data_IF_908867458664
#
_entry.id   IF_908867458664
#
_cell.length_a   1.000
_cell.length_b   1.000
_cell.length_c   1.000
_cell.angle_alpha   90.00
_cell.angle_beta   90.00
_cell.angle_gamma   90.00
#
_symmetry.space_group_name_H-M   'P 1'
#
loop_
_entity.id
_entity.type
_entity.pdbx_description
1 polymer ?
#
# COMPACT_ATOMS: atom_id res chain seq x y z
N UNK A 1 6.52 -33.06 6.76
CA UNK A 1 6.46 -31.55 6.35
C UNK A 1 8.00 -31.02 6.99
N UNK A 2 8.70 -30.55 6.32
CA UNK A 2 9.87 -30.33 7.47
C UNK A 2 9.63 -29.21 8.30
N UNK A 3 10.34 -29.07 9.52
CA UNK A 3 10.70 -28.21 10.89
C UNK A 3 10.57 -26.47 10.33
N UNK A 4 11.48 -26.40 9.48
CA UNK A 4 11.86 -25.07 8.89
C UNK A 4 10.14 -24.27 8.30
N UNK A 5 9.85 -25.78 7.56
CA UNK A 5 8.53 -24.64 6.77
C UNK A 5 7.19 -25.06 7.23
N UNK A 6 7.34 -25.36 8.48
CA UNK A 6 6.19 -25.66 9.64
C UNK A 6 6.14 -24.30 10.10
N UNK A 7 7.36 -23.95 10.88
CA UNK A 7 7.34 -22.81 11.83
C UNK A 7 7.67 -21.57 10.55
N UNK A 8 8.09 -21.03 9.41
CA UNK A 8 7.68 -20.27 8.43
C UNK A 8 6.18 -20.16 8.05
N UNK A 9 5.30 -21.33 8.14
CA UNK A 9 3.80 -21.20 7.59
C UNK A 9 3.19 -20.79 9.09
N UNK A 10 3.78 -21.04 10.37
CA UNK A 10 3.16 -20.60 11.43
C UNK A 10 2.86 -19.32 11.73
N UNK A 11 4.68 -18.73 11.38
CA UNK A 11 4.81 -17.27 11.66
C UNK A 11 4.09 -16.55 11.24
N UNK A 12 3.80 -16.45 10.23
CA UNK A 12 2.63 -15.61 8.84
C UNK A 12 1.68 -15.88 9.74
N UNK A 13 1.06 -16.98 10.11
CA UNK A 13 -0.15 -16.46 10.32
C UNK A 13 -0.55 -16.17 11.81
N UNK A 14 0.31 -16.61 12.42
CA UNK A 14 0.40 -15.77 13.87
C UNK A 14 0.71 -13.94 13.56
N UNK A 15 1.48 -13.57 12.81
CA UNK A 15 1.75 -11.90 12.43
C UNK A 15 0.49 -11.71 11.83
N UNK A 16 -0.35 -12.48 11.15
CA UNK A 16 -1.39 -12.22 10.68
C UNK A 16 -2.23 -11.54 11.56
N UNK A 17 -2.30 -12.66 12.66
CA UNK A 17 -4.00 -12.85 13.37
C UNK A 17 -3.48 -12.13 14.84
N UNK A 18 -2.30 -11.92 15.25
CA UNK A 18 -1.85 -11.41 16.32
C UNK A 18 -1.34 -9.88 16.25
N UNK A 19 -1.04 -9.23 17.74
CA UNK A 19 -0.22 -8.08 17.29
C UNK A 19 1.07 -8.64 17.36
N UNK A 20 2.38 -7.75 17.04
CA UNK A 20 3.80 -8.24 16.43
C UNK A 20 4.13 -8.93 17.71
N UNK A 21 4.37 -8.16 19.08
CA UNK A 21 5.09 -8.85 20.41
C UNK A 21 4.39 -9.96 20.38
N UNK A 22 3.05 -10.30 20.73
CA UNK A 22 2.79 -11.92 21.14
C UNK A 22 2.60 -12.77 19.94
N UNK A 23 3.04 -11.98 18.43
CA UNK A 23 3.41 -13.54 17.44
C UNK A 23 4.92 -13.46 17.70
N UNK A 24 5.69 -12.83 18.36
CA UNK A 24 7.01 -13.27 18.06
C UNK A 24 7.85 -14.26 19.87
N UNK A 25 6.67 -13.77 20.92
CA UNK A 25 6.88 -14.66 22.10
C UNK A 25 6.07 -16.08 21.90
N UNK A 26 4.95 -15.96 21.21
CA UNK A 26 4.48 -17.61 20.86
C UNK A 26 5.31 -18.20 19.82
N UNK A 27 6.23 -17.15 18.71
CA UNK A 27 7.09 -17.98 17.80
C UNK A 27 8.27 -18.79 18.55
N UNK A 28 9.08 -17.70 19.70
CA UNK A 28 9.85 -18.01 20.83
C UNK A 28 9.54 -19.74 21.18
N UNK A 29 8.27 -19.64 21.86
CA UNK A 29 7.94 -20.39 22.33
C UNK A 29 8.02 -22.43 21.68
N UNK A 30 7.63 -22.08 20.61
CA UNK A 30 6.99 -22.82 19.42
C UNK A 30 8.65 -23.38 19.32
N UNK A 31 9.73 -22.58 19.10
CA UNK A 31 10.95 -22.41 18.66
C UNK A 31 11.61 -23.26 19.92
N UNK A 32 11.38 -22.99 21.14
CA UNK A 32 11.80 -23.95 22.19
C UNK A 32 11.52 -24.84 22.51
N UNK A 33 9.92 -25.45 22.01
CA UNK A 33 9.64 -26.46 21.92
C UNK A 33 10.32 -27.51 21.02
N UNK A 34 10.26 -27.05 19.73
CA UNK A 34 11.40 -27.52 18.75
C UNK A 34 13.19 -27.95 19.55
N UNK A 35 13.45 -27.12 20.02
CA UNK A 35 15.11 -27.58 20.34
C UNK A 35 15.28 -27.83 21.01
N UNK A 36 14.24 -28.79 22.50
CA UNK A 36 13.98 -29.32 23.34
C UNK A 36 13.66 -30.62 22.95
N UNK A 37 13.29 -31.21 21.95
CA UNK A 37 13.15 -32.64 21.95
C UNK A 37 14.12 -33.15 20.63
N UNK A 38 14.74 -34.07 20.07
CA UNK A 38 15.58 -34.79 19.14
C UNK A 38 14.47 -34.74 17.94
N UNK A 39 15.74 -34.43 16.89
CA UNK A 39 15.24 -34.01 15.41
C UNK A 39 14.76 -35.59 15.01
N UNK A 40 14.51 -36.60 15.07
CA UNK A 40 14.35 -37.67 14.85
C UNK A 40 12.74 -37.81 15.38
N UNK A 41 11.95 -37.14 16.22
CA UNK A 41 10.81 -36.54 16.78
C UNK A 41 9.66 -35.59 15.82
N UNK A 42 10.25 -34.90 14.50
CA UNK A 42 10.03 -33.43 14.22
C UNK A 42 9.01 -33.96 13.88
N UNK A 43 8.69 -35.58 12.94
CA UNK A 43 7.29 -35.58 11.93
C UNK A 43 5.99 -36.00 13.09
N UNK A 44 6.53 -36.95 14.23
CA UNK A 44 5.41 -36.61 15.63
C UNK A 44 4.74 -35.95 16.18
N UNK A 45 5.53 -34.66 16.66
CA UNK A 45 5.53 -33.39 16.81
C UNK A 45 4.54 -32.48 15.97
N UNK A 46 5.14 -32.26 14.41
CA UNK A 46 4.11 -31.53 14.03
C UNK A 46 2.33 -32.47 13.84
N UNK A 47 2.69 -33.59 13.77
CA UNK A 47 1.19 -34.43 14.32
C UNK A 47 0.66 -34.36 15.07
N UNK A 48 1.27 -34.21 16.58
CA UNK A 48 0.60 -33.77 17.68
C UNK A 48 0.12 -32.50 17.56
N UNK A 49 0.87 -31.26 17.16
CA UNK A 49 0.81 -29.97 17.11
C UNK A 49 -0.06 -29.59 16.15
N UNK A 50 -0.70 -30.44 15.34
CA UNK A 50 -1.73 -29.99 14.24
C UNK A 50 -1.35 -29.14 13.27
N UNK A 51 -2.64 -28.54 12.44
CA UNK A 51 -2.47 -27.52 11.60
C UNK A 51 -2.20 -26.28 11.91
N UNK A 52 -0.72 -25.43 11.17
CA UNK A 52 -0.01 -24.33 12.11
C UNK A 52 -1.46 -23.36 11.97
N UNK A 53 -2.26 -23.29 10.87
CA UNK A 53 -3.43 -22.37 11.06
C UNK A 53 -4.68 -22.98 11.95
N UNK A 54 -4.69 -23.34 12.77
CA UNK A 54 -5.58 -23.90 13.83
C UNK A 54 -5.33 -23.68 14.95
N UNK A 55 -3.65 -24.03 14.85
CA UNK A 55 -2.93 -23.69 16.54
C UNK A 55 -2.97 -22.33 16.40
N UNK A 56 -2.76 -21.24 15.43
CA UNK A 56 -2.85 -19.61 15.64
C UNK A 56 -4.41 -19.16 15.44
N UNK A 57 -5.61 -20.03 15.02
CA UNK A 57 -6.62 -19.41 15.54
C UNK A 57 -7.07 -19.65 17.12
N UNK A 58 -6.57 -20.91 17.91
CA UNK A 58 -7.14 -21.00 19.29
C UNK A 58 -5.93 -19.99 19.88
N UNK A 59 -4.79 -19.96 19.27
CA UNK A 59 -4.46 -18.41 20.30
C UNK A 59 -5.08 -17.13 20.06
N UNK A 60 -5.83 -16.36 19.02
CA UNK A 60 -6.11 -15.32 18.83
C UNK A 60 -7.32 -15.38 19.17
N UNK A 61 -7.25 -14.00 20.40
CA UNK A 61 -8.12 -13.25 20.08
C UNK A 61 -9.50 -12.62 19.42
N UNK A 62 -10.79 -13.43 19.61
CA UNK A 62 -11.93 -12.89 17.92
C UNK A 62 -11.65 -11.14 18.14
N UNK A 63 -12.21 -10.43 19.06
CA UNK A 63 -12.57 -9.40 19.31
C UNK A 63 -11.40 -8.34 18.80
N UNK A 64 -10.51 -8.61 18.94
CA UNK A 64 -8.90 -7.99 18.72
C UNK A 64 -8.61 -8.17 16.93
N UNK A 65 -9.20 -9.55 16.22
CA UNK A 65 -9.08 -10.02 15.20
C UNK A 65 -10.22 -9.04 14.55
N UNK A 66 -11.26 -9.05 15.24
CA UNK A 66 -12.32 -8.10 13.84
C UNK A 66 -12.04 -6.85 13.84
N UNK A 67 -11.51 -6.26 15.06
CA UNK A 67 -11.09 -4.34 14.81
C UNK A 67 -10.42 -4.38 13.84
N UNK A 68 -8.91 -5.22 14.01
CA UNK A 68 -7.78 -5.45 12.80
C UNK A 68 -8.60 -5.54 11.47
N UNK A 69 -9.26 -6.75 10.99
CA UNK A 69 -9.92 -6.67 9.67
C UNK A 69 -10.91 -5.84 9.49
N UNK A 70 -11.54 -4.88 10.05
CA UNK A 70 -12.30 -3.71 9.72
C UNK A 70 -11.01 -2.71 9.16
N UNK A 71 -10.21 -2.36 10.55
CA UNK A 71 -8.97 -1.55 9.52
C UNK A 71 -8.07 -1.99 8.62
N UNK A 72 -8.44 -3.22 8.07
CA UNK A 72 -7.54 -4.06 6.91
C UNK A 72 -8.70 -3.37 5.89
N UNK A 73 -10.08 -3.58 6.68
CA UNK A 73 -10.99 -3.29 4.85
C UNK A 73 -11.17 -2.37 5.10
N UNK A 74 -10.86 -1.16 5.69
CA UNK A 74 -10.76 0.36 5.82
C UNK A 74 -9.46 0.96 5.16
N UNK A 75 -8.36 0.54 5.29
CA UNK A 75 -7.35 0.88 4.51
C UNK A 75 -7.28 0.13 2.77
N UNK A 76 -8.02 -1.23 2.97
CA UNK A 76 -8.19 -1.47 1.02
C UNK A 76 -9.52 -0.88 0.95
N UNK A 77 -10.21 -0.58 0.87
CA UNK A 77 -11.22 0.09 0.09
C UNK A 77 -10.80 1.71 0.64
N UNK A 78 -9.44 2.41 0.83
CA UNK A 78 -9.20 3.43 0.47
C UNK A 78 -8.17 3.54 -0.87
N UNK A 79 -7.94 2.25 -1.14
CA UNK A 79 -7.33 1.99 -2.48
C UNK A 79 -8.17 1.41 -3.40
N UNK A 80 -9.25 0.41 -3.69
CA UNK A 80 -9.86 0.59 -3.87
C UNK A 80 -11.12 1.26 -4.77
N UNK A 81 -11.33 2.28 -3.70
CA UNK A 81 -12.16 3.14 -4.62
C UNK A 81 -11.78 4.42 -5.15
N UNK A 82 -10.31 4.16 -4.97
CA UNK A 82 -10.04 5.47 -6.01
C UNK A 82 -9.43 4.85 -7.16
N UNK A 83 -8.71 3.47 -7.28
CA UNK A 83 -8.77 2.77 -8.47
C UNK A 83 -9.81 2.20 -9.37
N UNK A 84 -11.00 2.33 -8.92
CA UNK A 84 -12.14 1.83 -9.66
C UNK A 84 -12.98 3.11 -10.01
N UNK A 85 -12.61 4.70 -9.25
CA UNK A 85 -12.83 6.24 -9.97
C UNK A 85 -11.72 6.26 -11.74
N UNK A 86 -10.59 5.45 -11.19
CA UNK A 86 -9.36 5.85 -12.50
C UNK A 86 -9.87 5.06 -13.48
N UNK A 87 -10.26 3.55 -13.34
CA UNK A 87 -10.56 2.54 -14.20
C UNK A 87 -12.14 3.25 -15.00
N UNK A 88 -12.95 3.61 -14.57
CA UNK A 88 -14.20 4.25 -14.70
C UNK A 88 -14.27 5.46 -15.68
N UNK A 89 -13.27 6.24 -15.51
CA UNK A 89 -12.87 7.61 -16.01
C UNK A 89 -14.38 8.51 -16.19
N UNK A 90 -15.10 8.53 -15.35
CA UNK A 90 -15.90 8.95 -15.42
C UNK A 90 -16.77 10.11 -13.72
N UNK A 91 -15.82 11.05 -14.06
CA UNK A 91 -15.72 12.15 -13.29
C UNK A 91 -17.26 13.11 -13.57
N UNK A 92 -18.29 13.25 -12.29
CA UNK A 92 -19.26 14.20 -12.58
C UNK A 92 -18.46 15.26 -12.37
N UNK A 93 -17.46 16.13 -11.99
CA UNK A 93 -16.59 17.18 -11.25
C UNK A 93 -15.65 16.62 -10.66
N UNK A 94 -14.55 18.09 -10.53
CA UNK A 94 -13.04 17.34 -9.56
C UNK A 94 -13.27 17.20 -8.56
N UNK A 95 -12.78 15.30 -7.94
CA UNK A 95 -12.91 14.64 -6.74
C UNK A 95 -12.02 15.47 -5.67
N UNK A 96 -11.74 16.06 -5.96
CA UNK A 96 -10.40 16.62 -4.95
C UNK A 96 -10.66 16.33 -2.89
N UNK A 97 -11.90 16.86 -2.76
CA UNK A 97 -12.07 16.99 -1.37
C UNK A 97 -12.03 14.79 -0.96
N UNK A 98 -12.97 14.18 -1.78
CA UNK A 98 -13.00 12.57 -1.88
C UNK A 98 -11.43 12.29 -1.51
N UNK A 99 -10.88 12.49 -2.83
CA UNK A 99 -9.31 11.77 -2.34
C UNK A 99 -8.82 12.54 -1.22
N UNK A 100 -8.89 13.51 -1.24
CA UNK A 100 -8.00 14.18 0.16
C UNK A 100 -8.77 13.69 1.91
N UNK A 101 -9.55 13.31 2.12
CA UNK A 101 -10.80 12.29 3.06
C UNK A 101 -10.02 10.54 2.43
N UNK A 102 -9.98 9.89 1.54
CA UNK A 102 -9.56 8.89 1.29
C UNK A 102 -7.94 8.65 1.81
N UNK A 103 -7.05 9.66 1.44
CA UNK A 103 -6.00 9.62 1.84
C UNK A 103 -5.45 10.04 3.52
N UNK A 104 -6.07 10.97 3.79
CA UNK A 104 -6.50 11.03 5.14
C UNK A 104 -6.76 9.61 5.95
N UNK A 105 -7.64 9.27 5.72
CA UNK A 105 -8.70 7.96 6.50
C UNK A 105 -7.32 7.02 6.88
N UNK A 106 -6.79 6.82 5.15
CA UNK A 106 -6.01 5.90 4.72
C UNK A 106 -4.72 5.44 5.74
N UNK A 107 -4.10 7.03 5.28
CA UNK A 107 -2.69 7.51 6.24
C UNK A 107 -3.00 6.84 7.81
N UNK A 108 -4.17 7.93 8.68
CA UNK A 108 -4.36 7.54 9.66
C UNK A 108 -4.50 6.61 9.87
N UNK A 109 -5.44 5.75 9.55
CA UNK A 109 -5.55 4.26 10.21
C UNK A 109 -4.41 3.35 10.12
N UNK A 110 -3.46 3.72 9.09
CA UNK A 110 -2.12 2.99 9.11
C UNK A 110 -1.23 3.70 9.65
N UNK A 111 -1.14 4.53 10.43
CA UNK A 111 -0.43 5.55 11.49
C UNK A 111 -0.76 4.85 12.69
N UNK A 112 -1.95 5.02 12.78
CA UNK A 112 -2.62 4.19 14.47
C UNK A 112 -2.65 2.97 14.49
N UNK A 113 -2.84 1.74 13.77
CA UNK A 113 -2.99 0.28 13.60
C UNK A 113 -1.54 -0.15 13.55
N UNK A 114 -0.68 0.27 13.02
CA UNK A 114 0.93 -0.19 12.96
C UNK A 114 1.47 0.57 13.81
N UNK A 115 1.33 2.22 14.67
CA UNK A 115 1.82 2.79 15.21
C UNK A 115 1.79 2.69 17.34
N UNK A 116 0.55 1.83 17.29
CA UNK A 116 0.75 1.57 18.84
C UNK A 116 1.07 0.66 19.48
N UNK A 117 1.39 -0.04 18.78
CA UNK A 117 2.08 -1.54 19.02
C UNK A 117 3.55 -1.24 19.33
N UNK A 118 4.11 -0.07 19.99
CA UNK A 118 5.30 0.67 20.41
C UNK A 118 5.87 -0.33 21.61
N UNK A 119 6.84 -1.27 21.19
CA UNK A 119 8.15 -1.63 21.70
C UNK A 119 9.55 -1.36 21.09
N UNK A 120 9.94 -0.32 21.26
CA UNK A 120 10.88 -0.19 20.59
C UNK A 120 12.37 -1.06 20.82
N UNK A 121 13.08 -1.66 19.88
CA UNK A 121 14.07 -2.30 20.13
C UNK A 121 15.09 -2.54 18.76
N UNK A 122 15.96 -2.06 18.47
CA UNK A 122 17.09 -2.55 17.62
C UNK A 122 16.74 -1.07 16.23
N UNK A 123 18.04 -0.06 15.58
CA UNK A 123 17.97 0.42 14.54
C UNK A 123 18.49 -0.96 13.45
N UNK A 124 17.21 -1.31 13.41
CA UNK A 124 17.54 -2.09 12.43
C UNK A 124 17.19 -1.72 10.46
N UNK A 125 18.30 -2.02 10.11
CA UNK A 125 18.91 -1.80 8.75
C UNK A 125 17.21 -1.45 7.86
N UNK A 126 16.68 -0.78 6.88
CA UNK A 126 15.65 -1.00 5.99
C UNK A 126 15.29 -2.56 5.48
N UNK A 127 14.10 -2.83 5.09
CA UNK A 127 13.72 -4.24 4.79
C UNK A 127 14.49 -4.34 3.62
N UNK A 128 15.00 -5.25 3.24
CA UNK A 128 16.15 -5.22 1.80
C UNK A 128 15.09 -5.13 0.41
N UNK A 129 13.47 -5.48 0.36
CA UNK A 129 13.10 -5.36 -0.74
C UNK A 129 11.92 -4.06 -0.66
N UNK A 130 12.00 -3.37 0.52
CA UNK A 130 11.01 -1.82 0.24
C UNK A 130 11.60 -1.21 -0.33
N UNK A 131 12.88 -0.60 -0.54
CA UNK A 131 14.31 0.34 -1.42
C UNK A 131 13.63 -0.21 -2.58
N UNK A 132 14.05 -1.30 -3.40
CA UNK A 132 13.75 -1.23 -4.22
C UNK A 132 12.16 -0.74 -4.91
N UNK A 133 11.47 -1.55 -4.15
CA UNK A 133 9.88 -1.11 -4.95
C UNK A 133 9.78 0.35 -4.83
N UNK A 134 10.08 1.10 -4.25
CA UNK A 134 9.75 2.38 -3.74
C UNK A 134 10.33 3.08 -5.17
N UNK A 135 11.54 2.22 -5.66
CA UNK A 135 12.57 2.97 -6.62
C UNK A 135 11.51 2.78 -7.85
N UNK A 136 11.58 1.52 -7.74
CA UNK A 136 10.37 0.93 -8.81
C UNK A 136 9.04 2.09 -9.22
N UNK A 137 8.38 2.52 -7.79
CA UNK A 137 7.08 3.43 -8.14
C UNK A 137 7.65 4.19 -8.56
N UNK A 138 8.67 5.01 -8.27
CA UNK A 138 9.23 6.15 -8.35
C UNK A 138 9.62 6.31 -10.09
N UNK A 139 10.09 5.36 -10.61
CA UNK A 139 10.49 4.96 -12.03
C UNK A 139 9.21 5.31 -12.56
N UNK A 140 8.15 4.38 -12.61
CA UNK A 140 6.40 4.34 -13.13
C UNK A 140 6.31 5.87 -12.97
N UNK A 141 5.95 6.64 -11.80
CA UNK A 141 5.92 8.34 -12.21
C UNK A 141 6.54 9.11 -12.78
N UNK A 142 8.18 8.99 -12.94
CA UNK A 142 8.81 9.42 -13.95
C UNK A 142 8.88 9.26 -14.85
N UNK A 143 8.28 7.96 -15.54
CA UNK A 143 8.12 7.63 -16.93
C UNK A 143 6.75 8.26 -17.30
N UNK A 144 5.84 7.79 -16.12
CA UNK A 144 4.31 8.75 -16.56
C UNK A 144 4.47 10.42 -17.20
N UNK A 145 5.44 11.00 -16.03
CA UNK A 145 5.46 12.42 -16.03
C UNK A 145 6.08 12.65 -17.27
N UNK A 146 7.01 11.93 -17.95
CA UNK A 146 7.73 12.02 -19.04
C UNK A 146 6.64 11.86 -20.11
N UNK A 147 5.77 11.11 -19.99
CA UNK A 147 4.77 10.94 -21.10
C UNK A 147 4.25 11.80 -21.45
N UNK A 148 3.28 12.42 -20.25
CA UNK A 148 2.64 13.54 -20.05
C UNK A 148 3.29 14.55 -20.53
N UNK A 149 4.56 15.13 -20.15
CA UNK A 149 5.30 16.05 -20.52
C UNK A 149 5.41 16.09 -22.31
N UNK A 150 5.41 15.01 -22.86
CA UNK A 150 5.96 15.02 -24.30
C UNK A 150 5.04 15.13 -25.28
N UNK A 151 3.39 14.69 -24.37
CA UNK A 151 2.32 14.91 -24.71
C UNK A 151 1.95 16.43 -24.86
N UNK A 152 2.32 17.07 -23.77
CA UNK A 152 1.74 18.35 -23.73
C UNK A 152 2.94 19.29 -24.43
N UNK A 153 3.80 19.07 -24.42
CA UNK A 153 5.36 19.71 -25.11
C UNK A 153 4.72 19.44 -27.10
N UNK A 154 3.92 18.76 -27.74
CA UNK A 154 3.74 18.33 -28.72
C UNK A 154 4.96 17.99 -29.40
N UNK A 155 5.72 16.70 -29.00
CA UNK A 155 6.87 16.49 -28.93
C UNK A 155 6.49 15.28 -30.64
N UNK A 156 4.99 14.54 -30.05
CA UNK A 156 4.85 13.45 -30.97
C UNK A 156 4.07 14.08 -32.12
N UNK A 157 3.96 15.18 -32.61
CA UNK A 157 3.44 15.96 -34.26
C UNK A 157 3.16 14.90 -34.99
N UNK A 158 3.67 13.61 -35.31
CA UNK A 158 3.00 12.06 -36.22
C UNK A 158 2.25 11.90 -35.71
N UNK A 159 1.45 12.00 -34.24
CA UNK A 159 0.63 11.50 -33.83
C UNK A 159 -0.73 12.05 -33.84
N UNK A 160 -2.06 11.63 -34.79
CA UNK A 160 -3.34 11.40 -34.57
C UNK A 160 -4.10 12.30 -33.24
N UNK A 161 -4.58 13.60 -33.07
CA UNK A 161 -4.56 14.07 -31.83
C UNK A 161 -5.84 13.06 -31.17
N UNK A 162 -6.30 11.91 -31.81
CA UNK A 162 -7.10 11.08 -31.22
C UNK A 162 -6.58 10.30 -30.24
N UNK A 163 -5.30 10.00 -30.42
CA UNK A 163 -4.46 9.32 -30.10
C UNK A 163 -4.37 9.96 -28.82
N UNK A 164 -3.54 10.98 -28.15
CA UNK A 164 -3.45 11.83 -27.68
C UNK A 164 -3.78 11.34 -26.10
N UNK A 165 -5.11 11.56 -26.02
CA UNK A 165 -5.89 11.34 -25.16
C UNK A 165 -6.30 9.55 -24.33
N UNK A 166 -6.28 8.74 -25.47
CA UNK A 166 -6.03 7.28 -25.29
C UNK A 166 -4.74 7.05 -24.58
N UNK A 167 -3.18 7.46 -25.39
CA UNK A 167 -2.68 7.43 -24.67
C UNK A 167 -2.25 7.96 -23.04
N UNK A 168 -2.34 9.11 -23.05
CA UNK A 168 -2.90 9.78 -21.49
C UNK A 168 -3.68 8.74 -20.25
N UNK A 169 -4.79 8.46 -20.78
CA UNK A 169 -5.81 7.61 -20.59
C UNK A 169 -4.90 6.23 -19.74
N UNK A 170 -4.11 5.64 -21.02
CA UNK A 170 -3.58 4.34 -20.68
C UNK A 170 -2.23 4.53 -19.62
N UNK A 171 -1.11 5.63 -19.74
CA UNK A 171 0.01 5.96 -19.19
C UNK A 171 -0.71 6.06 -17.55
N UNK A 172 -1.63 6.90 -17.48
CA UNK A 172 -2.19 7.15 -15.89
C UNK A 172 -3.31 5.85 -15.30
N UNK A 173 -3.47 5.18 -16.04
CA UNK A 173 -4.09 3.71 -15.46
C UNK A 173 -3.34 3.02 -15.20
N UNK A 174 -2.34 2.69 -15.88
CA UNK A 174 -0.89 1.72 -15.68
C UNK A 174 -0.41 2.39 -14.63
N UNK A 175 -0.14 3.45 -14.58
CA UNK A 175 0.47 4.25 -13.32
C UNK A 175 -0.06 3.68 -11.79
N UNK A 176 -1.31 4.20 -11.87
CA UNK A 176 -2.20 4.13 -11.03
C UNK A 176 -2.51 2.70 -9.91
N UNK A 177 -2.58 1.82 -11.31
CA UNK A 177 -3.38 0.14 -11.14
C UNK A 177 -1.36 0.18 -10.23
N UNK A 178 -0.65 0.17 -10.54
CA UNK A 178 0.93 -0.11 -10.34
C UNK A 178 1.07 0.44 -9.20
N UNK A 179 0.75 1.56 -8.44
CA UNK A 179 0.63 1.95 -7.38
C UNK A 179 -0.40 1.48 -6.55
N UNK A 180 -1.62 0.72 -7.21
CA UNK A 180 -2.49 0.49 -5.98
C UNK A 180 -2.15 -1.12 -5.97
N UNK A 181 -1.67 -1.52 -6.92
CA UNK A 181 -0.81 -3.26 -6.40
C UNK A 181 0.39 -3.27 -5.69
N UNK A 182 1.14 -2.34 -5.33
CA UNK A 182 2.52 -1.92 -4.78
C UNK A 182 1.70 -1.35 -3.16
N UNK A 183 1.20 -0.61 -3.48
CA UNK A 183 0.17 -0.27 -1.76
C UNK A 183 -0.58 -1.24 -1.16
N UNK A 184 -1.30 -1.96 -2.02
CA UNK A 184 -1.86 -3.57 -1.11
C UNK A 184 -0.90 -3.96 -0.93
N UNK A 185 0.41 -4.46 -1.21
CA UNK A 185 1.36 -5.28 -1.23
C UNK A 185 2.17 -4.84 -0.12
N UNK A 186 2.58 -3.48 0.19
CA UNK A 186 2.70 -2.76 1.68
C UNK A 186 1.82 -3.00 2.46
N UNK A 187 0.69 -3.16 2.64
CA UNK A 187 -0.52 -3.30 3.28
C UNK A 187 0.02 -4.55 3.86
N UNK A 188 -0.22 -5.54 3.51
CA UNK A 188 -0.09 -6.79 4.05
C UNK A 188 1.37 -7.28 4.43
N UNK A 189 2.42 -7.08 4.05
CA UNK A 189 3.79 -6.72 4.43
C UNK A 189 3.74 -6.11 5.45
N UNK A 190 3.05 -5.21 5.77
CA UNK A 190 3.17 -3.76 6.70
C UNK A 190 2.72 -4.89 8.08
N UNK A 191 2.07 -5.84 7.92
CA UNK A 191 1.46 -6.72 8.68
C UNK A 191 1.88 -7.93 9.35
N UNK A 192 3.31 -8.56 8.60
CA UNK A 192 3.41 -9.87 7.97
C UNK A 192 5.08 -9.59 8.34
N UNK A 193 5.77 -8.38 8.07
CA UNK A 193 7.45 -8.39 7.98
C UNK A 193 7.52 -6.51 9.09
N UNK A 194 7.72 -5.83 8.35
CA UNK A 194 7.96 -5.07 9.32
C UNK A 194 7.28 -3.77 8.82
N UNK A 195 6.17 -2.70 9.75
CA UNK A 195 6.08 -1.94 10.14
C UNK A 195 6.04 -0.75 8.84
N UNK A 196 7.27 -0.45 8.66
CA UNK A 196 8.08 0.84 7.45
C UNK A 196 7.51 0.18 5.99
N UNK A 197 6.85 -1.15 5.43
CA UNK A 197 6.39 -1.25 4.81
C UNK A 197 4.77 -0.21 4.31
N UNK A 198 4.32 0.30 5.73
CA UNK A 198 2.80 1.14 5.67
C UNK A 198 3.45 2.41 4.65
N UNK A 199 5.23 2.55 4.47
CA UNK A 199 5.61 3.78 3.73
C UNK A 199 4.54 3.28 1.97
N UNK A 200 5.30 2.29 1.62
CA UNK A 200 4.81 1.69 0.41
C UNK A 200 3.33 1.65 0.45
N UNK A 201 2.77 1.40 1.14
CA UNK A 201 0.72 1.88 1.13
C UNK A 201 1.00 3.42 0.89
N UNK A 202 1.64 4.15 1.78
CA UNK A 202 0.93 5.45 1.89
C UNK A 202 1.43 6.44 0.25
N UNK A 203 2.66 6.00 0.09
CA UNK A 203 3.23 6.55 -1.32
C UNK A 203 2.44 5.79 -2.20
N UNK A 204 1.47 4.70 -2.52
CA UNK A 204 0.86 4.15 -3.28
C UNK A 204 -0.47 4.64 -3.57
N UNK A 205 -0.65 5.05 -2.53
CA UNK A 205 -2.03 5.76 -2.31
C UNK A 205 -2.17 7.30 -2.49
N UNK A 206 -1.02 8.09 -2.54
CA UNK A 206 -0.83 9.54 -2.85
C UNK A 206 -0.58 9.59 -4.50
N UNK A 207 0.17 8.36 -5.37
CA UNK A 207 0.27 8.09 -6.19
C UNK A 207 -0.76 7.85 -7.26
N UNK A 208 -2.31 7.15 -6.26
CA UNK A 208 -3.39 6.58 -7.31
C UNK A 208 -3.97 8.11 -6.79
N UNK A 209 -4.04 8.81 -6.26
CA UNK A 209 -4.52 10.00 -5.67
C UNK A 209 -4.21 10.93 -6.69
N UNK A 210 -3.09 11.19 -7.37
CA UNK A 210 -2.73 11.86 -8.06
C UNK A 210 -2.91 11.63 -9.50
N UNK A 211 -2.83 9.69 -9.73
CA UNK A 211 -3.14 10.06 -11.15
C UNK A 211 -4.34 9.85 -11.34
N UNK A 212 -5.88 9.69 -10.08
CA UNK A 212 -7.27 10.02 -10.37
C UNK A 212 -7.00 11.62 -11.01
N UNK A 213 -6.22 12.23 -9.82
CA UNK A 213 -6.94 14.05 -10.20
C UNK A 213 -6.17 14.49 -11.42
N UNK A 214 -5.26 13.66 -11.81
CA UNK A 214 -4.71 14.03 -13.13
C UNK A 214 -5.76 13.54 -14.41
N UNK A 215 -6.05 12.55 -14.08
CA UNK A 215 -7.34 12.23 -15.15
C UNK A 215 -8.77 12.93 -15.11
N UNK A 216 -8.87 13.26 -13.98
CA UNK A 216 -10.35 13.96 -13.33
C UNK A 216 -9.77 15.49 -14.18
N UNK A 217 -9.21 16.34 -14.08
CA UNK A 217 -8.77 17.19 -14.72
C UNK A 217 -8.41 17.13 -16.52
N UNK A 218 -7.83 16.17 -16.78
CA UNK A 218 -7.96 15.99 -18.14
C UNK A 218 -9.23 15.72 -18.98
N UNK A 219 -10.11 15.25 -18.03
CA UNK A 219 -11.46 14.21 -18.50
C UNK A 219 -12.09 15.57 -18.33
N UNK A 220 -12.59 16.87 -17.17
CA UNK A 220 -12.96 17.53 -17.09
C UNK A 220 -12.90 18.77 -18.47
N UNK A 221 -13.41 18.55 -19.31
CA UNK A 221 -13.50 19.87 -20.59
C UNK A 221 -14.08 21.44 -19.65
N UNK A 222 -13.78 21.92 -18.23
CA UNK A 222 -14.41 22.94 -18.33
C UNK A 222 -14.08 24.41 -18.70
N UNK A 223 -14.53 25.04 -19.45
CA UNK A 223 -14.31 25.72 -20.81
C UNK A 223 -13.74 27.36 -20.00
N UNK A 224 -14.42 27.68 -18.60
CA UNK A 224 -13.84 28.42 -18.10
C UNK A 224 -11.77 28.70 -17.61
N UNK A 225 -11.41 27.17 -18.15
CA UNK A 225 -10.59 26.92 -17.74
C UNK A 225 -9.31 27.62 -19.14
N UNK A 226 -10.26 28.01 -20.26
CA UNK A 226 -9.35 28.57 -21.39
C UNK A 226 -8.56 29.78 -21.25
N UNK A 227 -8.54 30.34 -20.40
CA UNK A 227 -7.83 31.62 -19.21
C UNK A 227 -6.49 31.40 -18.93
N UNK A 228 -5.15 31.95 -19.61
CA UNK A 228 -4.12 31.76 -18.90
C UNK A 228 -3.56 31.66 -17.44
N UNK A 229 -3.25 30.51 -17.24
CA UNK A 229 -3.30 29.72 -15.55
C UNK A 229 -3.97 28.95 -14.98
N UNK A 230 -5.29 28.25 -15.96
CA UNK A 230 -6.05 27.19 -15.23
C UNK A 230 -5.29 26.15 -13.90
N UNK A 231 -4.63 25.72 -15.01
CA UNK A 231 -3.56 24.71 -13.93
C UNK A 231 -3.31 25.22 -12.54
N UNK A 232 -2.82 26.07 -12.14
CA UNK A 232 -2.51 26.91 -10.94
C UNK A 232 -3.51 26.09 -9.52
N UNK A 233 -4.61 26.17 -10.04
CA UNK A 233 -5.44 25.64 -8.69
C UNK A 233 -5.05 24.35 -8.53
N UNK A 234 -5.12 23.58 -9.76
CA UNK A 234 -5.29 22.25 -9.59
C UNK A 234 -3.28 21.91 -9.26
N UNK A 235 -2.46 22.69 -9.10
CA UNK A 235 -1.01 22.03 -8.96
C UNK A 235 -1.10 22.52 -7.34
N UNK A 236 -1.81 23.35 -6.91
CA UNK A 236 -2.15 23.55 -5.69
C UNK A 236 -2.36 22.49 -4.85
N UNK A 237 -3.54 21.75 -5.18
CA UNK A 237 -4.37 20.83 -4.85
C UNK A 237 -3.48 19.72 -4.64
N UNK A 238 -3.11 19.40 -5.91
CA UNK A 238 -1.78 18.32 -5.94
C UNK A 238 -0.87 18.31 -5.28
N UNK A 239 0.46 19.65 -4.84
CA UNK A 239 0.88 20.20 -4.58
C UNK A 239 0.60 19.45 -2.85
N UNK A 240 -0.14 19.65 -2.20
CA UNK A 240 -1.24 19.71 -1.00
C UNK A 240 -1.13 18.05 -0.44
N UNK A 241 -1.83 17.33 -1.52
CA UNK A 241 -1.70 15.84 -1.42
C UNK A 241 -0.31 15.02 -1.60
N UNK A 242 0.53 15.74 -2.80
CA UNK A 242 2.22 15.26 -2.38
C UNK A 242 2.87 15.69 -1.07
N UNK A 243 2.54 16.32 -0.97
CA UNK A 243 3.01 17.34 0.66
C UNK A 243 2.66 15.77 1.76
N UNK A 244 1.39 15.88 1.24
CA UNK A 244 0.56 14.80 3.28
C UNK A 244 1.12 13.55 2.82
N UNK A 245 1.22 13.02 1.66
CA UNK A 245 1.57 11.60 1.41
C UNK A 245 3.48 11.61 1.44
N UNK A 246 4.36 12.41 1.03
CA UNK A 246 5.72 12.27 1.79
C UNK A 246 6.26 12.79 2.99
N UNK A 247 5.53 13.73 3.96
CA UNK A 247 5.40 13.62 5.06
C UNK A 247 4.69 12.19 6.22
N UNK A 248 3.72 11.89 5.40
CA UNK A 248 3.39 10.54 5.90
C UNK A 248 4.33 9.07 5.89
N UNK A 249 4.67 9.37 4.54
CA UNK A 249 5.91 8.04 3.80
C UNK A 249 6.90 8.72 5.10
N UNK A 250 7.18 9.90 5.17
CA UNK A 250 8.68 10.38 6.22
C UNK A 250 8.52 9.38 7.04
N UNK A 251 7.30 9.97 8.29
CA UNK A 251 7.03 9.43 9.44
C UNK A 251 6.48 7.69 8.96
N UNK A 252 6.61 7.66 8.31
CA UNK A 252 6.30 5.73 8.40
C UNK A 252 7.81 4.92 7.83
N UNK A 253 9.03 6.09 7.46
CA UNK A 253 10.64 5.28 8.05
C UNK A 253 11.00 5.55 8.73
N UNK A 254 11.21 6.47 9.54
CA UNK A 254 11.25 6.96 11.06
C UNK A 254 10.60 6.07 12.04
#
# INVERSE_FOLDING_TARGET
MDQQTYLKKLSCALHWRLPGSEAEDVLSDYQAIFSQRPAEADDRIIRDLGEPLQAARLLTEPDLYRRWLAAFGLMSFCLALPEFLLLRARFYGYPAGMMFLLLAAGTAAALMWFGIHRREREIRPLPKGLCPMLAGLLVVLAAAALILAGLAAEIWKELPPALYGIAAYWTMSLAGTAAAVLGFFGLVKARISDRRWRALYITGLTVLAECVLVTAALVSMDLDAASSGWWVSYAGIMGGIGFIGLAGAGVSLC
#
